data_IF_366599987082
#
_entry.id   IF_366599987082
#
_cell.length_a   1.000
_cell.length_b   1.000
_cell.length_c   1.000
_cell.angle_alpha   90.00
_cell.angle_beta   90.00
_cell.angle_gamma   90.00
#
_symmetry.space_group_name_H-M   'P 1'
#
loop_
_entity.id
_entity.type
_entity.pdbx_description
1 polymer ?
#
# COMPACT_ATOMS: atom_id res chain seq x y z
N UNK A 1 32.70 -19.08 20.67
CA UNK A 1 33.10 -17.49 21.01
C UNK A 1 31.71 -17.90 22.32
N UNK A 2 31.72 -16.69 23.62
CA UNK A 2 30.73 -16.93 24.36
C UNK A 2 29.88 -16.47 23.31
N UNK A 3 28.66 -17.12 24.09
CA UNK A 3 26.98 -16.81 23.52
C UNK A 3 26.45 -15.58 23.82
N UNK A 4 25.91 -14.54 22.71
CA UNK A 4 25.92 -13.18 23.19
C UNK A 4 24.53 -13.33 23.72
N UNK A 5 23.89 -12.64 25.26
CA UNK A 5 22.51 -12.72 25.20
C UNK A 5 21.63 -11.42 24.77
N UNK A 6 20.74 -11.34 24.14
CA UNK A 6 19.91 -10.41 23.57
C UNK A 6 18.92 -10.22 24.63
N UNK A 7 18.45 -9.27 24.72
CA UNK A 7 17.32 -9.18 25.66
C UNK A 7 16.00 -8.46 24.23
N UNK A 8 15.33 -8.79 24.11
CA UNK A 8 14.12 -8.26 23.35
C UNK A 8 13.16 -7.33 24.05
N UNK A 9 12.48 -6.35 24.01
CA UNK A 9 11.84 -5.34 24.40
C UNK A 9 10.34 -5.36 24.03
N UNK A 10 9.39 -5.74 24.13
CA UNK A 10 8.10 -6.20 23.86
C UNK A 10 7.79 -7.11 22.17
N UNK A 11 6.87 -7.78 22.43
CA UNK A 11 6.15 -8.47 21.81
C UNK A 11 5.55 -8.51 19.96
N UNK A 12 5.58 -6.97 19.74
CA UNK A 12 5.00 -6.92 18.52
C UNK A 12 5.90 -6.75 17.46
N UNK A 13 5.52 -6.40 15.78
CA UNK A 13 5.97 -6.97 14.62
C UNK A 13 7.37 -6.71 15.09
N UNK A 14 7.68 -5.56 15.42
CA UNK A 14 9.35 -5.02 14.76
C UNK A 14 9.90 -6.43 15.87
N UNK A 15 9.86 -6.40 17.05
CA UNK A 15 10.34 -7.17 17.73
C UNK A 15 10.33 -8.78 17.05
N UNK A 16 9.77 -9.24 16.90
CA UNK A 16 9.13 -10.54 16.62
C UNK A 16 9.64 -10.75 14.79
N UNK A 17 9.78 -10.19 14.17
CA UNK A 17 10.26 -10.75 12.78
C UNK A 17 12.02 -10.08 13.41
N UNK A 18 12.70 -8.86 13.84
CA UNK A 18 13.95 -9.15 14.16
C UNK A 18 14.59 -10.45 14.57
N UNK A 19 13.38 -10.67 15.97
CA UNK A 19 14.06 -12.73 16.37
C UNK A 19 13.76 -13.39 15.26
N UNK A 20 12.57 -13.33 14.53
CA UNK A 20 12.73 -14.43 13.38
C UNK A 20 13.80 -14.28 12.59
N UNK A 21 13.79 -13.01 12.04
CA UNK A 21 15.72 -13.23 11.13
C UNK A 21 16.69 -13.59 11.77
N UNK A 22 17.09 -13.53 13.10
CA UNK A 22 18.36 -13.82 13.68
C UNK A 22 18.49 -15.29 14.04
N UNK A 23 17.04 -15.64 13.96
CA UNK A 23 17.27 -17.35 14.61
C UNK A 23 16.55 -18.26 13.10
N UNK A 24 16.36 -17.28 12.21
CA UNK A 24 16.70 -17.88 10.49
C UNK A 24 17.69 -19.21 10.50
N UNK A 25 18.99 -18.00 11.31
CA UNK A 25 20.75 -18.85 11.32
C UNK A 25 20.44 -20.15 11.36
N UNK A 26 20.66 -21.61 10.64
CA UNK A 26 20.24 -22.42 11.63
C UNK A 26 21.88 -22.52 12.94
N UNK A 27 22.55 -21.93 12.54
CA UNK A 27 23.53 -21.61 14.09
C UNK A 27 23.41 -20.78 14.75
N UNK A 28 22.39 -20.57 14.83
CA UNK A 28 22.19 -19.28 15.52
C UNK A 28 22.28 -19.47 17.16
N UNK A 29 21.94 -20.15 17.79
CA UNK A 29 21.80 -21.13 19.32
C UNK A 29 23.55 -21.04 19.45
N UNK A 30 24.95 -20.99 18.46
CA UNK A 30 26.08 -21.13 19.06
C UNK A 30 26.19 -19.29 19.01
N UNK A 31 25.84 -18.76 18.83
CA UNK A 31 25.87 -16.92 18.94
C UNK A 31 25.00 -16.47 19.92
N UNK A 32 23.59 -16.99 19.78
CA UNK A 32 23.22 -15.94 20.81
C UNK A 32 21.66 -16.76 21.66
N UNK A 33 21.42 -16.28 23.05
CA UNK A 33 20.82 -16.31 23.92
C UNK A 33 19.36 -15.24 23.84
N UNK A 34 18.36 -15.09 23.28
CA UNK A 34 17.40 -14.69 22.89
C UNK A 34 16.21 -14.57 24.16
N UNK A 35 16.15 -13.75 24.89
CA UNK A 35 14.76 -13.23 26.01
C UNK A 35 13.63 -12.23 25.30
N UNK A 36 12.39 -12.31 24.68
CA UNK A 36 11.52 -11.45 24.75
C UNK A 36 10.55 -10.74 25.85
N UNK A 37 11.08 -9.95 26.18
CA UNK A 37 9.84 -9.39 27.38
C UNK A 37 8.58 -8.67 27.12
N UNK A 38 7.85 -9.05 27.61
CA UNK A 38 6.24 -8.91 27.06
C UNK A 38 5.38 -8.20 28.22
N UNK A 39 5.21 -7.14 28.18
CA UNK A 39 4.07 -6.27 28.79
C UNK A 39 2.54 -7.35 28.65
N UNK A 40 2.10 -8.00 29.62
CA UNK A 40 0.71 -9.03 29.78
C UNK A 40 1.01 -10.27 29.09
N UNK A 41 -0.44 -10.63 28.42
CA UNK A 41 -0.67 -12.14 28.16
C UNK A 41 -0.52 -12.42 26.37
N UNK A 42 -0.63 -11.41 25.55
CA UNK A 42 -0.56 -11.42 24.41
C UNK A 42 -0.07 -10.57 23.81
N UNK A 43 0.90 -11.36 22.65
CA UNK A 43 1.55 -10.25 21.50
C UNK A 43 1.14 -10.04 20.98
N UNK A 44 1.71 -9.16 19.55
CA UNK A 44 0.83 -8.46 18.98
C UNK A 44 0.93 -6.62 18.73
N UNK A 45 1.28 -6.29 20.42
CA UNK A 45 1.49 -5.02 19.97
C UNK A 45 -0.09 -4.36 19.76
N UNK A 46 0.21 -3.52 18.43
CA UNK A 46 -1.13 -2.99 17.96
C UNK A 46 -1.70 -4.21 16.99
N UNK A 47 -1.26 -4.91 16.41
CA UNK A 47 -2.03 -6.23 16.03
C UNK A 47 -1.98 -7.05 16.69
N UNK A 48 -2.44 -7.32 17.75
CA UNK A 48 -2.84 -7.82 18.94
C UNK A 48 -4.42 -8.10 18.69
N UNK A 49 -5.11 -9.21 18.81
CA UNK A 49 -6.54 -9.44 18.76
C UNK A 49 -6.71 -11.23 20.22
N UNK A 50 -7.87 -10.53 20.55
CA UNK A 50 -8.76 -10.93 21.31
C UNK A 50 -9.81 -12.37 20.96
N UNK A 51 -10.62 -12.96 21.78
CA UNK A 51 -11.72 -13.63 21.55
C UNK A 51 -12.65 -13.57 22.82
N UNK A 52 -14.06 -13.57 22.25
CA UNK A 52 -15.04 -13.34 23.14
C UNK A 52 -15.86 -14.66 22.70
N UNK A 53 -15.55 -15.32 23.86
CA UNK A 53 -16.19 -16.79 24.43
C UNK A 53 -17.94 -16.61 24.46
N UNK A 54 -18.47 -15.65 25.06
CA UNK A 54 -19.94 -15.72 25.09
C UNK A 54 -19.67 -15.34 24.11
N UNK A 55 -19.57 -14.74 22.76
CA UNK A 55 -20.11 -14.48 21.52
C UNK A 55 -19.62 -15.30 20.58
N UNK A 56 -19.51 -16.48 20.99
CA UNK A 56 -19.15 -17.57 19.88
C UNK A 56 -17.70 -17.35 19.52
N UNK A 57 -16.61 -17.16 20.14
CA UNK A 57 -15.00 -16.57 19.94
C UNK A 57 -15.07 -15.60 18.63
N UNK A 58 -15.86 -14.76 19.05
CA UNK A 58 -15.84 -13.79 18.15
C UNK A 58 -14.29 -13.06 18.44
N UNK A 59 -14.07 -12.72 17.29
CA UNK A 59 -12.72 -11.55 17.35
C UNK A 59 -12.98 -10.31 17.60
N UNK A 60 -11.91 -9.78 18.63
CA UNK A 60 -12.00 -8.81 19.02
C UNK A 60 -10.43 -8.12 18.52
N UNK A 61 -10.33 -6.76 17.68
CA UNK A 61 -9.28 -6.22 17.86
C UNK A 61 -9.33 -5.03 17.51
N UNK A 62 -8.45 -4.07 17.73
CA UNK A 62 -7.89 -2.47 17.77
C UNK A 62 -8.05 -1.90 16.43
N UNK A 63 -8.75 -2.00 15.63
CA UNK A 63 -8.91 -1.19 14.49
C UNK A 63 -8.83 -1.95 13.18
N UNK A 64 -8.85 -1.56 12.15
CA UNK A 64 -8.45 -2.10 10.65
C UNK A 64 -7.03 -2.65 10.34
N UNK A 65 -6.94 -3.74 10.04
CA UNK A 65 -5.53 -3.79 10.00
C UNK A 65 -5.91 -4.40 8.43
N UNK A 66 -5.21 -3.77 7.31
CA UNK A 66 -4.85 -4.49 5.83
C UNK A 66 -3.81 -4.37 5.65
N UNK A 67 -4.35 -5.52 5.08
CA UNK A 67 -2.41 -6.12 4.41
C UNK A 67 -2.52 -5.94 2.50
N UNK A 68 -2.21 -5.10 2.07
CA UNK A 68 -2.26 -4.77 0.75
C UNK A 68 -0.93 -5.62 0.09
N UNK A 69 -1.30 -6.22 -0.86
CA UNK A 69 -0.21 -6.98 -2.09
C UNK A 69 0.39 -6.43 -2.54
N UNK A 70 1.46 -5.31 -2.33
CA UNK A 70 2.31 -4.58 -2.46
C UNK A 70 4.21 -4.92 -0.85
N UNK A 71 3.25 -5.65 0.05
CA UNK A 71 3.48 -5.57 1.39
C UNK A 71 4.83 -6.73 0.96
N UNK A 72 5.70 -6.49 0.04
CA UNK A 72 6.98 -8.09 -0.18
C UNK A 72 7.16 -8.08 1.48
N UNK A 73 8.03 -7.65 1.73
CA UNK A 73 8.94 -8.13 3.10
C UNK A 73 7.68 -8.72 4.17
N UNK A 74 6.62 -8.36 4.23
CA UNK A 74 5.67 -8.71 5.25
C UNK A 74 5.54 -10.12 4.92
N UNK A 75 4.67 -10.36 3.47
CA UNK A 75 4.28 -11.39 2.83
C UNK A 75 5.61 -12.62 2.67
N UNK A 76 6.77 -12.02 2.64
CA UNK A 76 8.38 -12.59 2.57
C UNK A 76 7.89 -13.58 4.01
N UNK A 77 8.09 -12.76 4.92
CA UNK A 77 8.09 -12.75 6.46
C UNK A 77 7.32 -14.47 6.84
N UNK A 78 5.83 -14.14 6.63
CA UNK A 78 4.55 -14.63 7.00
C UNK A 78 4.58 -15.78 5.99
N UNK A 79 4.70 -16.11 4.68
CA UNK A 79 5.05 -17.26 4.12
C UNK A 79 6.56 -18.33 5.01
N UNK A 80 7.22 -17.72 5.37
CA UNK A 80 8.33 -18.54 5.80
C UNK A 80 7.87 -19.20 7.28
N UNK A 81 7.24 -18.45 7.92
CA UNK A 81 6.44 -18.65 9.53
C UNK A 81 5.44 -19.79 8.77
N UNK A 82 4.73 -19.56 8.08
CA UNK A 82 3.47 -20.59 7.79
C UNK A 82 4.63 -21.91 7.58
N UNK A 83 5.52 -21.76 6.80
CA UNK A 83 6.21 -23.15 6.10
C UNK A 83 6.99 -23.74 7.56
N UNK A 84 7.63 -22.85 8.47
CA UNK A 84 8.28 -23.09 9.41
C UNK A 84 7.03 -23.66 10.21
N UNK A 85 6.28 -23.15 10.44
CA UNK A 85 5.36 -23.50 11.71
C UNK A 85 4.98 -25.30 10.99
N UNK A 86 4.73 -25.68 9.91
CA UNK A 86 4.62 -26.88 9.34
C UNK A 86 3.27 -28.07 9.94
N UNK A 87 1.99 -26.95 10.27
CA UNK A 87 1.18 -27.55 10.64
C UNK A 87 0.63 -28.70 9.43
N UNK A 88 -0.09 -29.27 10.38
CA UNK A 88 -0.81 -30.90 9.66
C UNK A 88 -1.68 -30.21 8.96
N UNK A 89 -1.64 -31.05 7.54
CA UNK A 89 -2.77 -30.81 6.52
C UNK A 89 -4.02 -30.94 7.12
N UNK A 90 -5.11 -29.81 6.98
CA UNK A 90 -6.36 -30.20 7.47
C UNK A 90 -6.55 -29.02 8.44
N UNK A 91 -5.88 -28.84 9.35
CA UNK A 91 -5.49 -27.81 10.62
C UNK A 91 -5.86 -26.63 9.64
N UNK A 92 -6.70 -25.89 10.92
CA UNK A 92 -7.07 -24.71 10.63
C UNK A 92 -5.74 -23.47 10.30
N UNK A 93 -5.93 -22.74 9.19
CA UNK A 93 -4.97 -22.27 8.87
C UNK A 93 -3.52 -23.07 8.36
N UNK A 94 -3.40 -23.69 8.37
CA UNK A 94 -1.99 -24.56 7.79
C UNK A 94 -1.50 -24.65 7.10
N UNK A 95 -1.50 -23.19 6.07
CA UNK A 95 -0.89 -22.57 4.87
C UNK A 95 -0.82 -21.09 4.91
N UNK A 96 -0.37 -20.58 4.43
CA UNK A 96 0.08 -18.62 4.18
C UNK A 96 -1.55 -18.73 3.28
N UNK A 97 -1.85 -19.24 2.22
CA UNK A 97 -2.75 -18.90 1.73
C UNK A 97 -4.62 -19.22 1.87
N UNK A 98 -4.28 -20.49 2.69
CA UNK A 98 -5.53 -20.36 3.94
C UNK A 98 -5.48 -19.14 4.54
N UNK A 99 -4.71 -18.32 4.84
CA UNK A 99 -4.71 -17.33 6.13
C UNK A 99 -5.06 -16.39 5.69
N UNK A 100 -4.97 -15.89 4.43
CA UNK A 100 -4.49 -14.71 3.75
C UNK A 100 -5.50 -15.06 2.49
N UNK A 101 -6.53 -14.55 2.31
CA UNK A 101 -7.29 -14.19 1.05
C UNK A 101 -7.64 -13.14 -0.10
N UNK A 102 -7.05 -13.09 -1.15
CA UNK A 102 -6.99 -11.94 -2.18
C UNK A 102 -8.65 -11.21 -2.40
N UNK A 103 -8.71 -9.90 -2.20
CA UNK A 103 -9.90 -9.22 -2.71
C UNK A 103 -9.28 -7.59 -3.71
N UNK A 104 -10.63 -7.61 -4.86
CA UNK A 104 -9.97 -6.69 -5.43
C UNK A 104 -11.02 -5.20 -6.01
N UNK A 105 -12.07 -5.65 -4.83
CA UNK A 105 -12.77 -4.69 -4.58
C UNK A 105 -12.88 -3.58 -3.52
N UNK A 106 -12.62 -2.23 -3.53
CA UNK A 106 -12.37 -1.07 -2.82
C UNK A 106 -13.92 -0.32 -3.64
N UNK A 107 -14.38 0.52 -2.44
CA UNK A 107 -15.74 1.72 -2.19
C UNK A 107 -14.93 2.83 -1.85
N UNK A 108 -14.68 3.87 -2.50
CA UNK A 108 -15.02 5.14 -1.94
C UNK A 108 -16.42 6.08 -1.38
N UNK A 109 -16.47 6.75 -0.72
CA UNK A 109 -17.40 7.23 -1.00
C UNK A 109 -17.04 8.82 -1.41
N UNK A 110 -18.07 9.44 -2.06
CA UNK A 110 -17.66 10.96 -2.36
C UNK A 110 -19.24 11.33 -2.10
N UNK A 111 -18.97 12.67 -2.21
CA UNK A 111 -20.26 13.78 -1.49
C UNK A 111 -20.08 15.13 -2.76
N UNK A 112 -21.39 14.44 -3.72
CA UNK A 112 -21.77 15.48 -5.04
C UNK A 112 -22.98 15.89 -4.61
N UNK A 113 -22.85 17.52 -4.69
CA UNK A 113 -24.63 18.08 -4.51
C UNK A 113 -25.16 17.50 -3.09
N UNK A 114 -24.14 17.37 -2.03
CA UNK A 114 -25.13 17.02 -0.74
C UNK A 114 -25.32 15.65 -0.56
N UNK A 115 -25.10 14.61 -1.76
CA UNK A 115 -25.43 13.41 -1.18
C UNK A 115 -23.98 12.39 -1.61
N UNK A 116 -24.43 11.50 -0.98
CA UNK A 116 -23.19 10.13 -0.71
C UNK A 116 -23.22 9.29 -2.09
N UNK A 117 -22.47 9.33 -2.56
CA UNK A 117 -22.51 8.52 -3.55
C UNK A 117 -21.00 7.38 -3.60
N UNK A 118 -21.09 6.25 -3.53
CA UNK A 118 -20.28 5.27 -4.15
C UNK A 118 -19.79 4.70 -5.28
N UNK A 119 -18.51 4.99 -4.90
CA UNK A 119 -17.33 5.05 -6.15
C UNK A 119 -16.93 3.57 -6.35
N UNK A 120 -17.31 2.68 -6.70
CA UNK A 120 -16.38 1.34 -6.31
C UNK A 120 -15.52 1.15 -7.53
N UNK A 121 -14.26 0.62 -7.20
CA UNK A 121 -13.16 0.32 -8.08
C UNK A 121 -13.12 -1.08 -7.88
N UNK A 122 -13.14 -2.07 -8.71
CA UNK A 122 -12.34 -3.43 -9.20
C UNK A 122 -11.06 -3.13 -9.93
N UNK A 123 -10.44 -3.28 -8.87
CA UNK A 123 -8.54 -3.62 -9.69
C UNK A 123 -8.19 -4.55 -10.22
N UNK A 124 -7.29 -4.41 -11.35
CA UNK A 124 -7.69 -5.44 -11.67
C UNK A 124 -6.43 -7.03 -11.11
N UNK A 125 -6.67 -7.85 -11.21
CA UNK A 125 -5.72 -9.23 -10.56
C UNK A 125 -4.33 -9.21 -11.32
N UNK A 126 -2.91 -10.02 -10.70
CA UNK A 126 -2.38 -10.11 -11.69
C UNK A 126 -1.81 -11.72 -11.31
N UNK A 127 -0.71 -12.54 -11.90
CA UNK A 127 -0.58 -14.13 -12.08
C UNK A 127 0.67 -13.70 -10.53
N UNK A 128 1.34 -12.53 -10.08
CA UNK A 128 2.16 -12.76 -9.10
C UNK A 128 1.78 -12.76 -7.77
N UNK A 129 2.68 -13.28 -7.36
CA UNK A 129 2.40 -13.39 -5.49
C UNK A 129 3.74 -12.71 -5.08
N UNK A 130 2.81 -12.22 -3.44
CA UNK A 130 3.46 -11.00 -2.78
C UNK A 130 4.52 -11.82 -2.52
N UNK A 131 5.50 -11.66 -1.53
CA UNK A 131 6.56 -12.12 -0.62
C UNK A 131 8.06 -12.66 -1.34
N UNK A 132 7.82 -12.66 -2.75
CA UNK A 132 9.02 -12.98 -3.93
C UNK A 132 9.14 -11.65 -4.62
N UNK A 133 10.24 -11.10 -4.55
CA UNK A 133 10.98 -9.87 -5.83
C UNK A 133 11.85 -9.30 -5.21
N UNK A 134 12.40 -9.07 -6.96
CA UNK A 134 13.04 -7.90 -7.08
C UNK A 134 12.92 -6.85 -6.42
N UNK A 135 13.90 -5.82 -6.79
CA UNK A 135 12.58 -4.27 -6.19
C UNK A 135 12.09 -3.70 -7.32
N UNK A 136 11.20 -2.94 -6.60
CA UNK A 136 10.28 -1.85 -6.83
C UNK A 136 10.53 -1.21 -8.28
N UNK A 137 9.74 -0.92 -9.31
CA UNK A 137 10.23 -0.01 -10.58
C UNK A 137 10.80 1.21 -10.01
N UNK A 138 11.65 0.96 -10.74
CA UNK A 138 12.29 2.62 -10.58
C UNK A 138 11.54 4.08 -10.96
N UNK A 139 11.87 5.30 -10.93
CA UNK A 139 10.84 6.22 -11.06
C UNK A 139 10.78 6.16 -12.12
N UNK A 140 11.32 6.55 -13.46
CA UNK A 140 11.08 6.16 -14.96
C UNK A 140 9.96 4.58 -14.92
N UNK A 141 10.05 3.86 -14.54
CA UNK A 141 8.90 2.42 -14.74
C UNK A 141 7.22 3.11 -13.84
N UNK A 142 6.86 4.06 -12.85
CA UNK A 142 6.31 4.80 -12.05
C UNK A 142 5.66 5.75 -13.08
N UNK A 143 6.91 6.37 -13.83
CA UNK A 143 5.67 7.50 -15.14
C UNK A 143 4.89 6.39 -15.94
N UNK A 144 5.39 5.83 -16.68
CA UNK A 144 5.15 4.29 -17.31
C UNK A 144 3.95 4.08 -16.94
N UNK A 145 3.89 3.42 -15.67
CA UNK A 145 2.94 2.94 -14.75
C UNK A 145 1.52 4.27 -14.55
N UNK A 146 2.01 5.06 -14.08
CA UNK A 146 1.06 6.42 -14.40
C UNK A 146 0.18 6.58 -15.86
N UNK A 147 0.71 6.48 -16.83
CA UNK A 147 0.29 7.36 -18.03
C UNK A 147 -0.17 5.80 -18.60
N UNK A 148 0.11 4.35 -18.61
CA UNK A 148 -0.53 3.42 -18.80
C UNK A 148 -1.75 3.62 -18.08
N UNK A 149 -1.88 3.83 -16.91
CA UNK A 149 -3.05 3.59 -16.05
C UNK A 149 -4.05 4.56 -16.36
N UNK A 150 -3.50 6.08 -16.31
CA UNK A 150 -4.82 7.25 -17.42
C UNK A 150 -4.97 6.62 -18.51
N UNK A 151 -4.36 5.80 -19.38
CA UNK A 151 -4.97 4.96 -20.53
C UNK A 151 -6.09 4.10 -20.54
N UNK A 152 -6.01 3.47 -19.69
CA UNK A 152 -6.50 2.35 -19.63
C UNK A 152 -8.18 2.92 -19.15
N UNK A 153 -7.73 4.35 -17.93
CA UNK A 153 -8.83 4.19 -17.14
C UNK A 153 -9.76 5.27 -18.56
N UNK A 154 -8.96 5.81 -19.21
CA UNK A 154 -9.46 6.63 -20.51
C UNK A 154 -10.51 5.68 -21.33
N UNK A 155 -9.88 4.52 -21.44
CA UNK A 155 -10.85 3.60 -22.57
C UNK A 155 -12.25 3.34 -21.36
N UNK A 156 -11.89 3.20 -20.03
CA UNK A 156 -13.55 3.05 -19.63
C UNK A 156 -14.06 4.12 -19.61
N UNK A 157 -13.37 4.87 -19.51
CA UNK A 157 -14.19 6.22 -19.67
C UNK A 157 -15.17 6.55 -20.86
N UNK A 158 -14.92 6.32 -22.13
CA UNK A 158 -15.08 6.46 -23.75
C UNK A 158 -16.73 5.71 -23.32
N UNK A 159 -16.24 4.55 -22.95
CA UNK A 159 -17.48 2.97 -22.55
C UNK A 159 -19.01 3.60 -22.11
N UNK A 160 -18.43 4.50 -21.17
CA UNK A 160 -19.63 4.56 -19.83
C UNK A 160 -19.79 5.97 -19.44
N UNK A 161 -18.77 6.86 -20.14
CA UNK A 161 -19.80 8.10 -20.27
C UNK A 161 -21.20 8.37 -21.20
N UNK A 162 -22.03 9.40 -20.74
CA UNK A 162 -23.04 9.54 -21.52
C UNK A 162 -22.97 9.70 -22.86
N UNK A 163 -23.96 10.14 -23.95
CA UNK A 163 -23.88 10.13 -25.49
C UNK A 163 -23.53 11.50 -25.59
N UNK A 164 -24.27 12.63 -25.09
CA UNK A 164 -23.37 14.38 -25.65
C UNK A 164 -22.12 14.05 -25.05
N UNK A 165 -21.29 13.50 -24.17
CA UNK A 165 -19.94 13.78 -23.93
C UNK A 165 -18.84 13.00 -24.83
N UNK A 166 -19.91 11.57 -25.10
CA UNK A 166 -19.15 10.68 -26.58
C UNK A 166 -19.17 11.90 -27.55
N UNK A 167 -20.28 12.51 -28.31
CA UNK A 167 -20.13 13.18 -29.33
C UNK A 167 -18.98 14.72 -29.13
N UNK A 168 -18.48 15.19 -27.97
CA UNK A 168 -17.79 16.12 -28.23
C UNK A 168 -16.15 15.64 -27.89
N UNK A 169 -16.48 14.06 -27.49
CA UNK A 169 -14.72 13.56 -27.44
C UNK A 169 -14.50 13.51 -28.56
N UNK A 170 -15.41 12.82 -29.80
CA UNK A 170 -15.53 12.80 -30.92
C UNK A 170 -15.28 14.03 -31.63
N UNK A 171 -15.92 14.80 -31.55
CA UNK A 171 -16.19 15.80 -32.56
C UNK A 171 -14.56 16.84 -31.92
N UNK A 172 -14.07 16.39 -31.17
CA UNK A 172 -12.41 17.40 -30.45
C UNK A 172 -11.53 17.07 -31.78
N UNK A 173 -11.47 16.25 -32.19
CA UNK A 173 -10.58 15.49 -33.48
C UNK A 173 -9.02 15.51 -33.24
N UNK A 174 -8.30 15.00 -33.98
CA UNK A 174 -6.70 15.35 -33.56
C UNK A 174 -6.51 16.55 -34.54
N UNK A 175 -6.10 18.04 -33.53
CA UNK A 175 -5.83 19.16 -34.09
C UNK A 175 -4.17 18.74 -34.50
N UNK A 176 -4.25 19.77 -36.03
CA UNK A 176 -2.95 19.73 -36.29
C UNK A 176 -1.82 20.06 -35.68
N UNK A 177 -2.11 21.03 -34.70
CA UNK A 177 -1.09 21.26 -33.95
C UNK A 177 -0.41 20.39 -33.85
N UNK A 178 -0.64 18.91 -32.98
CA UNK A 178 0.12 17.65 -33.14
C UNK A 178 0.19 16.46 -34.34
N UNK A 179 0.43 17.25 -35.13
CA UNK A 179 0.63 16.46 -36.31
C UNK A 179 2.07 16.05 -36.31
N UNK A 180 3.33 16.64 -35.53
CA UNK A 180 4.58 15.97 -35.42
C UNK A 180 4.66 14.83 -34.38
N UNK A 181 4.08 15.01 -33.48
CA UNK A 181 3.60 13.78 -32.67
C UNK A 181 3.10 12.75 -33.83
N UNK A 182 2.81 12.56 -34.37
CA UNK A 182 1.89 11.60 -35.50
C UNK A 182 3.74 11.33 -36.25
N UNK A 183 4.42 12.06 -36.69
CA UNK A 183 5.75 12.04 -37.21
C UNK A 183 6.64 11.29 -36.48
N UNK A 184 6.63 11.89 -34.94
CA UNK A 184 7.36 11.08 -34.46
C UNK A 184 6.96 9.67 -33.76
N UNK A 185 5.78 9.53 -33.79
CA UNK A 185 5.32 8.25 -33.15
C UNK A 185 4.36 7.13 -34.30
N UNK A 186 4.20 7.66 -35.48
CA UNK A 186 3.19 7.03 -36.36
C UNK A 186 3.48 5.56 -36.66
N UNK A 187 4.83 5.04 -36.30
CA UNK A 187 4.39 4.26 -37.33
C UNK A 187 4.21 2.66 -36.74
N UNK A 188 3.48 2.93 -35.62
CA UNK A 188 3.84 1.69 -34.62
C UNK A 188 2.31 1.67 -33.72
N UNK A 189 0.89 2.67 -34.16
CA UNK A 189 -0.12 1.89 -33.59
C UNK A 189 -0.58 0.95 -34.80
N UNK A 190 -1.02 -0.27 -34.48
CA UNK A 190 -1.54 -1.46 -35.30
C UNK A 190 -2.92 -1.01 -35.68
N UNK A 191 -3.66 -0.22 -34.53
CA UNK A 191 -4.86 0.57 -34.35
C UNK A 191 -5.49 2.01 -34.58
N UNK A 192 -4.50 2.02 -35.69
CA UNK A 192 -3.98 3.43 -36.37
C UNK A 192 -5.66 4.57 -36.29
N UNK A 193 -6.81 3.70 -37.25
CA UNK A 193 -7.78 4.12 -37.78
C UNK A 193 -8.83 4.63 -36.34
N UNK A 194 -8.57 3.70 -35.63
CA UNK A 194 -9.70 3.95 -33.89
C UNK A 194 -8.62 5.13 -33.20
N UNK A 195 -7.54 4.99 -33.19
CA UNK A 195 -6.60 5.99 -32.32
C UNK A 195 -6.80 7.45 -33.22
N UNK A 196 -6.78 7.59 -34.25
CA UNK A 196 -6.55 8.77 -35.06
C UNK A 196 -8.18 9.63 -34.56
N UNK A 197 -8.98 9.22 -34.18
CA UNK A 197 -10.28 9.63 -34.02
C UNK A 197 -10.65 10.72 -32.75
N UNK A 198 -10.01 10.19 -31.62
CA UNK A 198 -10.03 10.74 -30.80
C UNK A 198 -8.73 11.28 -30.30
N UNK A 199 -8.57 12.79 -29.90
CA UNK A 199 -7.35 13.16 -29.57
C UNK A 199 -6.69 12.68 -28.05
N UNK A 200 -7.76 12.58 -26.98
CA UNK A 200 -7.24 12.00 -25.55
C UNK A 200 -6.62 10.67 -25.64
N UNK A 201 -7.09 9.73 -26.79
CA UNK A 201 -6.71 8.46 -27.04
C UNK A 201 -5.21 8.81 -27.60
N UNK A 202 -4.92 9.61 -28.60
CA UNK A 202 -3.82 9.51 -29.37
C UNK A 202 -2.86 10.00 -28.56
N UNK A 203 -3.21 11.05 -28.00
CA UNK A 203 -2.09 11.66 -26.82
C UNK A 203 -1.57 11.01 -25.46
N UNK A 204 -2.48 10.29 -25.27
CA UNK A 204 -2.17 9.33 -24.24
C UNK A 204 -1.04 8.19 -24.49
N UNK A 205 -1.19 7.58 -25.62
CA UNK A 205 -0.94 6.72 -26.61
C UNK A 205 1.01 7.40 -27.03
N UNK A 206 0.52 8.64 -27.49
CA UNK A 206 1.99 9.28 -27.47
C UNK A 206 2.84 9.36 -26.13
N UNK A 207 2.31 9.60 -24.92
CA UNK A 207 2.66 9.95 -24.13
C UNK A 207 3.64 8.55 -23.00
N UNK A 208 2.39 7.61 -23.44
CA UNK A 208 3.06 5.91 -23.30
C UNK A 208 4.78 6.10 -23.76
N UNK A 209 4.48 6.22 -24.82
CA UNK A 209 5.42 5.87 -26.10
C UNK A 209 6.82 6.56 -25.63
N UNK A 210 6.59 8.16 -25.61
CA UNK A 210 7.60 8.79 -24.89
C UNK A 210 8.05 8.65 -23.12
N UNK A 211 6.82 7.79 -22.52
CA UNK A 211 7.99 7.24 -21.24
C UNK A 211 8.11 6.02 -21.52
N UNK A 212 8.32 4.81 -22.31
CA UNK A 212 8.92 4.13 -22.69
C UNK A 212 10.31 4.36 -22.82
N UNK A 213 10.13 5.18 -23.93
CA UNK A 213 11.61 6.09 -24.40
C UNK A 213 12.68 6.58 -23.26
N UNK A 214 11.99 7.16 -22.22
CA UNK A 214 12.68 7.81 -20.74
C UNK A 214 12.36 9.24 -21.02
N UNK A 215 11.67 9.84 -21.87
CA UNK A 215 11.75 11.42 -22.54
C UNK A 215 10.78 11.88 -21.44
N UNK A 216 10.84 12.07 -20.54
CA UNK A 216 10.38 12.66 -19.27
C UNK A 216 9.54 14.21 -19.64
N UNK A 217 10.45 15.02 -19.80
CA UNK A 217 10.01 16.53 -20.37
C UNK A 217 9.69 15.78 -21.75
N UNK A 218 9.20 15.67 -22.21
CA UNK A 218 8.33 15.07 -23.99
C UNK A 218 6.99 14.53 -22.96
N UNK A 219 7.03 13.85 -22.26
CA UNK A 219 5.94 13.33 -21.81
C UNK A 219 5.08 14.08 -20.73
N UNK A 220 5.63 15.07 -19.85
CA UNK A 220 5.40 16.02 -19.38
C UNK A 220 4.04 17.13 -20.39
N UNK A 221 4.86 17.68 -21.41
CA UNK A 221 4.79 19.04 -22.55
C UNK A 221 3.07 18.05 -23.11
N UNK A 222 3.21 16.38 -23.36
CA UNK A 222 1.69 16.00 -24.27
C UNK A 222 0.76 15.66 -22.93
N UNK A 223 1.11 14.95 -21.70
CA UNK A 223 0.21 15.47 -20.80
C UNK A 223 -0.15 16.53 -20.13
N UNK A 224 0.60 17.76 -20.91
CA UNK A 224 -0.10 19.23 -20.06
C UNK A 224 -0.87 19.33 -21.36
N UNK A 225 -0.69 18.94 -23.06
CA UNK A 225 -1.76 19.05 -23.63
C UNK A 225 -2.93 18.47 -23.44
N UNK A 226 -2.84 16.87 -22.99
CA UNK A 226 -3.84 16.13 -22.64
C UNK A 226 -4.92 16.78 -21.45
N UNK A 227 -4.57 17.17 -20.80
CA UNK A 227 -5.39 17.74 -20.01
C UNK A 227 -6.46 19.36 -20.25
N UNK A 228 -5.49 19.92 -21.16
CA UNK A 228 -6.30 21.06 -21.88
C UNK A 228 -7.21 20.70 -22.88
N UNK A 229 -7.51 19.69 -23.34
CA UNK A 229 -8.23 18.80 -23.69
C UNK A 229 -9.28 18.42 -22.91
N UNK A 230 -9.31 17.86 -21.58
CA UNK A 230 -9.95 17.46 -21.24
C UNK A 230 -10.62 18.51 -20.53
N UNK A 231 -9.68 19.25 -19.67
CA UNK A 231 -10.34 20.79 -19.26
C UNK A 231 -11.73 21.21 -20.39
N UNK A 232 -11.46 21.48 -21.19
CA UNK A 232 -12.15 21.92 -22.79
C UNK A 232 -13.68 21.32 -22.82
N UNK A 233 -13.39 19.39 -22.69
CA UNK A 233 -15.01 18.88 -22.80
C UNK A 233 -15.64 19.10 -21.02
N UNK A 234 -14.65 19.14 -19.83
CA UNK A 234 -15.18 18.96 -18.20
C UNK A 234 -15.46 20.43 -18.16
N UNK A 235 -15.06 21.35 -18.69
CA UNK A 235 -15.99 22.87 -18.52
C UNK A 235 -16.88 22.85 -18.92
N UNK A 236 -18.00 21.93 -19.70
CA UNK A 236 -19.46 22.17 -20.33
C UNK A 236 -20.31 21.36 -19.30
N UNK A 237 -19.57 20.22 -18.93
CA UNK A 237 -20.15 19.00 -18.94
C UNK A 237 -19.82 18.01 -17.04
N UNK A 238 -19.22 18.02 -16.52
CA UNK A 238 -18.25 17.84 -15.28
C UNK A 238 -19.45 17.84 -14.63
N UNK A 239 -20.47 18.49 -14.25
CA UNK A 239 -21.97 18.33 -13.25
C UNK A 239 -22.56 17.48 -13.77
N UNK A 240 -22.57 17.47 -15.03
CA UNK A 240 -23.90 16.57 -15.69
C UNK A 240 -23.64 14.90 -15.59
N UNK A 241 -22.30 14.46 -15.70
CA UNK A 241 -22.04 13.24 -16.17
C UNK A 241 -20.82 12.94 -15.13
N UNK A 242 -21.17 11.74 -14.20
CA UNK A 242 -19.85 11.36 -12.95
C UNK A 242 -19.22 10.77 -13.90
N UNK A 243 -18.92 9.50 -15.24
CA UNK A 243 -18.29 9.18 -15.19
C UNK A 243 -16.91 10.24 -16.01
N UNK A 244 -17.19 11.20 -16.99
CA UNK A 244 -16.09 11.98 -16.81
C UNK A 244 -15.81 13.15 -15.65
N UNK A 245 -16.40 13.01 -14.51
CA UNK A 245 -15.98 13.81 -13.77
C UNK A 245 -14.88 12.90 -12.56
N UNK A 246 -15.38 11.45 -12.87
CA UNK A 246 -14.13 10.72 -12.13
C UNK A 246 -13.63 10.94 -13.19
N UNK A 247 -13.26 10.04 -14.07
CA UNK A 247 -12.19 10.32 -14.69
C UNK A 247 -11.42 11.58 -15.25
N UNK A 248 -11.90 12.92 -15.02
CA UNK A 248 -11.27 13.88 -14.75
C UNK A 248 -10.50 13.95 -13.33
N UNK A 249 -10.87 14.06 -12.10
CA UNK A 249 -10.24 13.98 -10.84
C UNK A 249 -9.15 12.53 -11.23
N UNK A 250 -9.20 11.43 -11.67
CA UNK A 250 -7.86 10.68 -11.80
C UNK A 250 -6.93 10.71 -12.76
N UNK A 251 -7.35 11.62 -14.04
CA UNK A 251 -6.36 12.01 -15.33
C UNK A 251 -5.52 13.35 -14.58
N UNK A 252 -6.37 14.31 -14.01
CA UNK A 252 -5.91 14.90 -13.37
C UNK A 252 -4.30 14.81 -12.21
N UNK A 253 -5.30 14.03 -11.44
CA UNK A 253 -3.88 13.01 -10.50
C UNK A 253 -2.66 12.95 -11.21
N UNK A 254 -3.06 11.98 -11.44
CA UNK A 254 -2.03 11.30 -12.28
C UNK A 254 -0.81 12.18 -13.78
N UNK A 255 -2.27 12.89 -14.35
CA UNK A 255 -1.36 13.98 -14.86
C UNK A 255 0.13 15.00 -14.34
N UNK A 256 -0.75 15.58 -12.79
CA UNK A 256 -0.16 16.48 -11.88
C UNK A 256 0.56 15.68 -11.41
N UNK A 257 1.03 14.72 -11.01
CA UNK A 257 2.04 13.35 -10.25
C UNK A 257 3.34 13.99 -11.28
N UNK A 258 2.96 12.74 -12.46
CA UNK A 258 4.07 13.32 -13.35
C UNK A 258 4.66 14.15 -13.87
N UNK A 259 3.99 15.78 -13.64
CA UNK A 259 4.33 16.95 -13.87
C UNK A 259 5.47 16.84 -12.50
N UNK A 260 4.55 16.78 -11.13
CA UNK A 260 5.74 17.07 -10.33
C UNK A 260 6.40 16.17 -9.92
N UNK A 261 6.74 15.20 -10.37
CA UNK A 261 8.13 14.04 -10.23
C UNK A 261 9.06 14.66 -11.19
N UNK A 262 8.81 15.55 -12.69
CA UNK A 262 10.02 15.75 -13.59
C UNK A 262 9.97 16.82 -12.83
N UNK A 263 9.12 18.09 -12.23
CA UNK A 263 10.00 19.77 -12.15
C UNK A 263 10.42 19.71 -10.57
N UNK A 264 10.22 18.46 -9.39
CA UNK A 264 11.18 18.00 -8.56
C UNK A 264 12.48 17.44 -8.25
N UNK A 265 12.40 17.25 -9.56
CA UNK A 265 13.92 15.47 -9.87
C UNK A 265 13.42 15.02 -8.81
N UNK A 266 12.10 14.37 -8.81
CA UNK A 266 11.45 12.82 -8.16
C UNK A 266 11.99 11.98 -9.07
N UNK A 267 12.67 11.79 -10.27
CA UNK A 267 12.76 10.61 -11.03
C UNK A 267 14.07 10.29 -10.72
N UNK A 268 14.86 11.44 -10.37
CA UNK A 268 16.81 11.19 -10.87
C UNK A 268 16.97 11.06 -8.94
N UNK A 269 16.39 11.92 -7.89
CA UNK A 269 16.39 11.58 -6.57
C UNK A 269 15.33 10.78 -5.52
N UNK A 270 14.40 10.59 -5.86
CA UNK A 270 13.64 9.56 -5.55
C UNK A 270 12.48 10.87 -4.82
N UNK A 271 11.23 10.16 -4.11
CA UNK A 271 10.38 10.63 -3.54
C UNK A 271 11.04 11.38 -2.73
N UNK A 272 12.14 11.19 -1.66
CA UNK A 272 12.24 12.18 -0.35
C UNK A 272 12.37 13.38 -0.43
N UNK A 273 12.85 13.83 -1.78
CA UNK A 273 12.99 15.24 -2.13
C UNK A 273 11.52 15.74 -2.32
N UNK A 274 10.30 15.71 -1.78
CA UNK A 274 9.27 16.74 -1.62
C UNK A 274 8.29 16.11 -0.31
N UNK A 275 9.43 15.60 0.40
CA UNK A 275 8.68 15.46 1.85
C UNK A 275 8.79 16.70 3.05
N UNK A 276 9.44 17.70 2.28
CA UNK A 276 8.71 19.07 2.97
C UNK A 276 7.83 19.43 2.63
N UNK A 277 6.91 18.74 1.82
CA UNK A 277 5.38 19.05 1.28
C UNK A 277 4.46 18.30 1.96
N UNK A 278 3.26 19.12 2.65
CA UNK A 278 2.27 18.29 2.64
C UNK A 278 1.28 17.45 0.60
N UNK A 279 0.81 16.71 0.70
CA UNK A 279 0.32 15.76 -0.19
C UNK A 279 -0.80 16.55 -1.15
N UNK A 280 -1.57 17.51 -0.23
CA UNK A 280 -2.43 18.35 -1.08
C UNK A 280 -1.78 19.51 -2.08
N UNK A 281 -0.55 20.19 -0.72
CA UNK A 281 -0.37 21.05 -0.88
C UNK A 281 1.58 21.19 -2.57
N UNK A 282 1.37 19.67 -1.87
CA UNK A 282 2.41 19.66 -3.56
C UNK A 282 1.35 19.32 -4.93
N UNK A 283 0.29 18.77 -4.33
CA UNK A 283 -0.68 18.65 -6.01
C UNK A 283 -1.07 19.90 -6.15
N UNK A 284 -1.21 21.00 -5.33
CA UNK A 284 -1.58 22.43 -5.87
C UNK A 284 -0.63 23.09 -6.18
N UNK A 285 0.25 22.70 -5.63
CA UNK A 285 1.55 23.51 -6.44
C UNK A 285 2.03 23.23 -7.90
N UNK A 286 2.25 22.33 -7.91
CA UNK A 286 1.74 21.27 -9.75
C UNK A 286 0.35 21.76 -10.88
N UNK A 287 -0.68 22.41 -9.91
CA UNK A 287 -1.48 23.04 -10.94
C UNK A 287 -3.04 21.89 -10.49
N UNK A 288 -3.23 20.86 -10.14
CA UNK A 288 -4.12 19.99 -9.57
C UNK A 288 -5.54 20.94 -9.23
N UNK A 289 -6.37 20.66 -10.20
CA UNK A 289 -7.66 21.50 -9.82
C UNK A 289 -8.27 20.76 -8.13
N UNK A 290 -9.36 21.79 -8.02
CA UNK A 290 -9.83 22.18 -6.57
C UNK A 290 -10.29 20.80 -6.21
N UNK A 291 -11.30 19.96 -7.25
CA UNK A 291 -12.25 19.29 -7.24
C UNK A 291 -11.03 17.54 -7.14
N UNK A 292 -9.98 17.73 -7.53
CA UNK A 292 -8.68 16.37 -7.53
C UNK A 292 -8.22 16.63 -6.39
N UNK A 293 -7.71 17.61 -5.74
CA UNK A 293 -7.43 17.95 -4.47
C UNK A 293 -7.87 17.42 -2.86
N UNK A 294 -9.14 17.53 -3.36
CA UNK A 294 -10.48 17.52 -2.44
C UNK A 294 -11.02 16.19 -2.63
N UNK A 295 -10.49 15.77 -3.32
CA UNK A 295 -11.50 14.63 -4.33
C UNK A 295 -11.01 13.57 -2.73
N UNK A 296 -11.86 12.12 -2.94
CA UNK A 296 -12.32 11.48 -1.96
C UNK A 296 -11.03 10.07 -2.15
N UNK A 297 -10.55 10.16 -3.08
CA UNK A 297 -8.96 9.82 -3.57
C UNK A 297 -8.36 10.11 -3.00
N UNK A 298 -8.17 11.27 -3.14
CA UNK A 298 -6.84 11.82 -2.08
C UNK A 298 -7.40 11.64 -0.26
N UNK A 299 -8.63 11.94 -0.21
CA UNK A 299 -9.20 11.99 1.56
C UNK A 299 -8.71 10.70 1.79
N UNK A 300 -8.62 9.16 0.19
CA UNK A 300 -8.55 7.83 1.43
C UNK A 300 -7.22 7.88 1.73
N UNK A 301 -5.83 8.45 1.36
CA UNK A 301 -4.98 8.39 1.43
C UNK A 301 -4.66 8.77 2.86
N UNK A 302 -4.92 10.02 3.39
CA UNK A 302 -4.59 10.22 4.53
C UNK A 302 -5.50 9.75 5.55
N UNK A 303 -7.20 9.10 5.39
CA UNK A 303 -8.03 8.36 5.62
C UNK A 303 -7.74 7.03 6.07
N UNK A 304 -6.22 6.16 5.18
CA UNK A 304 -5.67 4.66 5.43
C UNK A 304 -4.89 5.02 6.67
N UNK A 305 -3.86 6.28 6.50
CA UNK A 305 -3.29 6.20 7.59
C UNK A 305 -3.42 6.78 8.57
N UNK A 306 -4.18 7.79 9.22
CA UNK A 306 -3.95 8.53 10.17
C UNK A 306 -5.96 8.35 10.69
N UNK A 307 -7.06 7.39 9.68
CA UNK A 307 -8.23 7.45 10.78
C UNK A 307 -9.36 8.61 10.93
N UNK A 308 -9.28 9.60 10.34
CA UNK A 308 -10.12 11.28 10.61
C UNK A 308 -10.28 12.11 9.28
N UNK A 309 -10.95 12.71 9.84
CA UNK A 309 -11.82 13.19 8.83
C UNK A 309 -11.39 15.39 8.72
N UNK A 310 -10.48 15.31 9.61
CA UNK A 310 -9.84 16.87 9.82
C UNK A 310 -8.46 16.63 9.46
N UNK A 311 -8.04 17.82 8.88
CA UNK A 311 -6.55 18.38 8.70
C UNK A 311 -5.39 17.75 9.54
N UNK A 312 -4.80 16.40 8.65
CA UNK A 312 -3.59 15.90 9.06
C UNK A 312 -2.75 16.39 8.20
N UNK A 313 -1.26 16.22 8.44
CA UNK A 313 -0.33 16.75 7.07
C UNK A 313 0.49 15.43 7.18
N UNK A 314 0.59 15.15 5.51
CA UNK A 314 0.86 13.87 5.06
C UNK A 314 2.23 14.07 3.71
N UNK A 315 3.87 13.82 4.75
CA UNK A 315 4.69 13.71 3.32
C UNK A 315 4.80 13.36 2.22
N UNK A 316 4.49 14.63 1.24
CA UNK A 316 4.04 14.06 0.30
C UNK A 316 4.99 12.64 -0.86
N UNK A 317 6.35 12.61 -0.78
CA UNK A 317 7.04 11.53 -1.27
C UNK A 317 6.40 10.13 -0.30
N UNK A 318 5.70 10.10 0.85
CA UNK A 318 5.82 9.20 1.88
C UNK A 318 4.01 8.53 1.06
N UNK A 319 3.47 9.79 1.45
CA UNK A 319 2.36 9.71 -0.01
C UNK A 319 2.04 8.94 -0.87
N UNK A 320 2.45 9.76 -1.63
CA UNK A 320 2.61 8.91 -2.82
C UNK A 320 3.70 8.05 -3.47
N UNK A 321 4.63 7.37 -2.60
CA UNK A 321 4.86 6.46 -2.48
C UNK A 321 4.23 5.39 -2.17
N UNK A 322 3.15 5.47 -1.21
CA UNK A 322 2.08 4.52 -0.72
C UNK A 322 0.75 4.28 -1.70
N UNK A 323 0.43 5.37 -2.45
CA UNK A 323 -0.46 5.37 -3.75
C UNK A 323 -0.01 4.74 -5.02
N UNK A 324 1.06 4.96 -5.43
CA UNK A 324 1.74 3.99 -6.32
C UNK A 324 1.81 3.05 -6.05
N UNK A 325 2.37 2.65 -4.81
CA UNK A 325 2.58 0.92 -4.75
C UNK A 325 1.33 0.29 -4.33
N UNK A 326 0.31 1.18 -4.17
CA UNK A 326 -1.03 0.45 -3.83
C UNK A 326 -1.63 0.53 -4.93
N UNK A 327 -1.47 1.26 -5.69
CA UNK A 327 -2.07 1.01 -7.09
C UNK A 327 -1.97 0.74 -8.02
N UNK A 328 -0.44 0.60 -8.08
CA UNK A 328 0.47 0.19 -9.40
C UNK A 328 1.19 -0.68 -9.32
N UNK A 329 2.09 -1.48 -8.07
CA UNK A 329 2.73 -2.45 -8.02
C UNK A 329 2.24 -3.24 -7.35
N UNK A 330 1.11 -3.55 -7.01
CA UNK A 330 0.43 -4.49 -6.18
C UNK A 330 0.73 -5.82 -7.02
N UNK A 331 0.52 -7.11 -5.88
CA UNK A 331 0.77 -8.71 -6.56
C UNK A 331 -0.28 -9.98 -6.03
N UNK A 332 -1.23 -10.41 -7.49
CA UNK A 332 -1.60 -10.80 -7.10
C UNK A 332 -3.19 -10.17 -6.84
N UNK A 333 -3.21 -9.67 -5.36
CA UNK A 333 -4.41 -8.92 -5.48
C UNK A 333 -3.85 -7.35 -4.81
N UNK A 334 -4.70 -6.35 -4.59
CA UNK A 334 -4.95 -4.81 -3.95
C UNK A 334 -4.79 -5.13 -2.90
N UNK A 335 -5.67 -6.05 -2.04
CA UNK A 335 -5.27 -6.38 -0.28
C UNK A 335 -5.35 -7.92 -0.16
N UNK A 336 -5.20 -8.16 0.80
CA UNK A 336 -4.96 -9.55 0.98
C UNK A 336 -6.23 -9.81 2.61
N UNK A 337 -7.20 -10.39 2.69
CA UNK A 337 -7.98 -10.30 4.24
C UNK A 337 -7.39 -11.61 4.93
N UNK A 338 -6.85 -11.57 6.41
CA UNK A 338 -6.66 -12.36 7.20
C UNK A 338 -8.10 -13.01 7.62
N UNK A 339 -7.87 -14.90 7.11
CA UNK A 339 -9.14 -15.36 7.36
C UNK A 339 -9.54 -15.56 9.12
N UNK A 340 -8.56 -15.26 10.15
CA UNK A 340 -8.77 -14.67 11.34
C UNK A 340 -8.36 -13.78 11.64
N UNK A 341 -8.10 -13.58 12.80
CA UNK A 341 -7.55 -11.92 13.75
C UNK A 341 -6.13 -11.79 13.53
N UNK A 342 -5.24 -10.94 13.38
CA UNK A 342 -4.01 -10.31 13.35
C UNK A 342 -3.32 -11.42 14.46
N UNK A 343 -3.85 -11.61 15.35
CA UNK A 343 -3.54 -12.52 16.46
C UNK A 343 -3.06 -13.77 16.43
N UNK A 344 -4.01 -14.48 15.46
CA UNK A 344 -4.11 -15.54 14.81
C UNK A 344 -3.32 -16.21 13.43
N UNK A 345 -3.83 -15.29 12.53
CA UNK A 345 -3.06 -14.98 11.41
C UNK A 345 -1.52 -15.03 11.18
N UNK A 346 -0.66 -14.29 12.26
CA UNK A 346 0.42 -13.57 11.99
C UNK A 346 1.54 -13.98 13.47
N UNK A 347 0.75 -13.62 14.58
CA UNK A 347 1.60 -13.58 15.77
C UNK A 347 1.26 -15.18 16.66
N UNK A 348 0.17 -15.79 16.57
CA UNK A 348 -0.02 -17.21 17.01
C UNK A 348 1.58 -18.12 16.20
N UNK A 349 0.88 -18.04 14.76
CA UNK A 349 2.30 -19.09 14.16
C UNK A 349 3.80 -18.16 14.25
N UNK A 350 3.99 -16.97 14.09
CA UNK A 350 5.35 -16.22 14.63
C UNK A 350 5.65 -16.99 15.86
N UNK A 351 4.97 -16.87 16.83
CA UNK A 351 5.07 -17.38 18.25
C UNK A 351 5.69 -18.99 18.53
N UNK A 352 4.52 -19.71 18.09
CA UNK A 352 4.90 -20.56 17.53
C UNK A 352 6.40 -20.92 17.16
N UNK A 353 6.73 -21.00 16.09
CA UNK A 353 7.98 -20.98 15.37
C UNK A 353 9.03 -20.70 16.20
N UNK A 354 8.81 -19.29 16.73
CA UNK A 354 10.15 -19.15 17.58
C UNK A 354 10.38 -19.73 19.03
N UNK A 355 8.93 -20.13 19.45
CA UNK A 355 8.74 -21.16 20.88
C UNK A 355 10.16 -21.90 20.32
N UNK A 356 8.74 -22.98 19.18
CA UNK A 356 9.76 -24.09 18.74
C UNK A 356 11.35 -23.99 18.65
N UNK A 357 11.81 -22.73 18.24
CA UNK A 357 13.58 -22.93 17.82
C UNK A 357 14.12 -22.64 18.93
N UNK A 358 13.51 -22.15 20.43
CA UNK A 358 14.01 -22.20 21.80
C UNK A 358 14.04 -20.29 21.91
N UNK A 359 13.91 -19.86 21.36
CA UNK A 359 13.09 -18.50 21.69
C UNK A 359 12.55 -18.31 22.99
N UNK A 360 12.94 -17.33 24.23
CA UNK A 360 12.59 -17.40 25.90
C UNK A 360 11.40 -16.44 25.47
N UNK A 361 10.27 -16.52 25.93
CA UNK A 361 9.59 -15.37 26.10
C UNK A 361 9.12 -15.52 27.54
N UNK A 362 9.40 -14.10 28.16
CA UNK A 362 9.47 -13.28 29.15
C UNK A 362 7.74 -13.10 29.49
N UNK A 363 6.58 -13.24 29.65
CA UNK A 363 4.93 -12.73 29.67
C UNK A 363 5.07 -12.16 30.76
N UNK A 364 4.19 -11.21 30.91
CA UNK A 364 4.08 -10.33 32.33
C UNK A 364 5.17 -9.32 32.80
N UNK A 365 5.59 -9.25 31.95
CA UNK A 365 6.97 -8.45 32.29
C UNK A 365 7.04 -6.69 31.48
N UNK A 366 6.76 -6.09 31.97
CA UNK A 366 6.58 -4.61 32.21
C UNK A 366 7.56 -4.44 32.26
N UNK A 367 8.62 -3.34 31.17
CA UNK A 367 9.55 -2.38 30.81
C UNK A 367 9.00 -1.10 31.70
N UNK A 368 9.92 -0.66 32.61
CA UNK A 368 9.47 0.48 33.11
C UNK A 368 10.72 1.80 33.52
N UNK A 369 11.69 1.24 32.96
CA UNK A 369 12.89 2.28 32.51
C UNK A 369 14.27 1.55 31.99
N UNK A 370 14.58 2.27 30.81
CA UNK A 370 15.97 2.12 30.34
C UNK A 370 17.17 2.81 31.06
N UNK A 371 18.05 2.51 31.70
CA UNK A 371 19.29 3.28 32.62
C UNK A 371 20.76 3.33 31.80
N UNK A 372 20.57 4.47 31.51
CA UNK A 372 22.02 4.63 30.43
C UNK A 372 23.17 4.87 31.26
N UNK A 373 24.14 3.99 30.55
CA UNK A 373 25.86 4.74 31.03
C UNK A 373 26.31 6.13 30.87
N UNK A 374 27.54 6.57 30.81
CA UNK A 374 27.94 7.81 30.82
C UNK A 374 28.21 8.25 29.49
N UNK A 375 27.80 7.10 28.10
CA UNK A 375 28.17 7.18 27.40
C UNK A 375 26.75 6.95 26.44
N UNK A 376 25.41 7.26 26.80
CA UNK A 376 24.25 6.82 26.58
C UNK A 376 24.16 5.73 25.81
N UNK A 377 24.93 4.84 26.64
CA UNK A 377 24.59 3.33 25.82
C UNK A 377 23.82 2.73 27.21
N UNK A 378 22.51 1.74 26.99
CA UNK A 378 21.32 0.91 27.53
C UNK A 378 22.71 0.60 28.25
N UNK A 379 22.65 0.30 30.32
CA UNK A 379 23.53 -0.38 31.05
C UNK A 379 22.42 -1.13 32.04
N UNK A 380 21.23 -0.64 32.02
CA UNK A 380 20.28 -1.32 33.01
C UNK A 380 18.62 -1.44 32.45
N UNK A 381 17.97 -2.76 32.67
CA UNK A 381 16.47 -2.37 32.07
C UNK A 381 16.24 -2.40 33.62
N UNK A 382 14.74 -2.05 33.82
CA UNK A 382 13.75 -1.95 35.08
C UNK A 382 12.75 -2.85 34.14
N UNK A 383 11.68 -3.71 35.18
CA UNK A 383 11.05 -4.49 35.05
C UNK A 383 10.02 -4.62 36.28
N UNK A 384 8.88 -4.35 35.75
CA UNK A 384 7.95 -4.55 37.06
C UNK A 384 7.21 -6.34 36.24
N UNK A 385 6.61 -7.15 37.46
CA UNK A 385 6.52 -8.54 37.20
C UNK A 385 5.37 -8.07 37.35
N UNK A 386 4.13 -8.78 36.11
CA UNK A 386 2.78 -8.30 36.34
C UNK A 386 1.89 -9.43 37.42
N UNK A 387 2.23 -10.75 37.41
CA UNK A 387 2.11 -11.69 37.13
C UNK A 387 3.01 -12.81 37.52
N UNK A 388 2.79 -14.25 38.10
CA UNK A 388 3.77 -15.20 38.06
C UNK A 388 3.13 -16.49 37.77
N UNK A 389 3.65 -17.84 37.25
CA UNK A 389 3.25 -18.63 37.04
C UNK A 389 2.71 -19.45 37.93
N UNK A 390 1.47 -20.10 38.41
CA UNK A 390 0.88 -20.83 39.41
C UNK A 390 2.16 -22.40 39.49
N UNK A 391 1.67 -22.45 41.07
CA UNK A 391 2.69 -24.00 41.02
C UNK A 391 2.67 -25.05 40.05
N UNK A 392 3.61 -25.26 39.76
CA UNK A 392 3.56 -26.88 38.99
C UNK A 392 3.83 -25.97 37.22
N UNK A 393 3.44 -24.83 36.67
CA UNK A 393 3.95 -24.53 35.71
C UNK A 393 5.11 -23.47 35.85
N UNK A 394 5.94 -24.30 34.27
CA UNK A 394 7.17 -23.80 34.31
C UNK A 394 7.07 -22.59 33.13
N UNK A 395 5.96 -22.65 32.11
CA UNK A 395 5.56 -21.44 30.99
C UNK A 395 4.45 -21.57 30.94
N UNK A 396 4.37 -20.24 30.51
CA UNK A 396 2.65 -19.42 30.44
C UNK A 396 2.62 -20.06 28.50
N UNK A 397 1.32 -20.28 28.30
CA UNK A 397 0.88 -20.45 26.82
C UNK A 397 0.06 -19.11 26.72
N UNK A 398 0.10 -18.42 25.47
CA UNK A 398 -0.76 -17.32 25.56
C UNK A 398 -1.82 -17.65 24.54
N UNK A 399 -1.61 -19.22 23.65
CA UNK A 399 -2.45 -19.68 22.85
C UNK A 399 -3.80 -20.00 23.37
N UNK A 400 -5.41 -20.40 22.67
CA UNK A 400 -5.96 -21.13 23.04
C UNK A 400 -6.98 -21.42 21.85
N UNK A 401 -6.92 -23.03 21.76
CA UNK A 401 -7.82 -23.49 20.90
C UNK A 401 -9.28 -22.80 20.64
N UNK A 402 -9.50 -22.78 19.73
CA UNK A 402 -10.76 -22.21 19.09
C UNK A 402 -11.47 -23.26 18.29
N UNK A 403 -12.63 -23.88 18.33
CA UNK A 403 -13.34 -25.18 17.78
C UNK A 403 -13.95 -24.32 17.12
#
# INVERSE_FOLDING_TARGET
MAVQKIAVLGGGMGSLTSVFQLTSDPDWKSKYQISVYHMGWRLGGKGASGRNASLGQRIEEHGLHLWFGFYDNAFNIIQEVYKANNRAPGSPLATWEEAFTGYDFIALQEQVNNEWLSWPFVLPTNSMTPGYSGPPPDMEGYVKRIVDFILQRHEDFIQKTSAPVQAKVQASGIAGEFAWLKLKFGELVTDVEHALENTGRFLLHAALKAAIAGEHLLVKEILGHFMTWLKGIASEMMDRDTELRRFFILADLGVVTVIGMVEDNVIEKGFDVINNYDYRDWLAKHGAAEISINSTIVQAVYGLVFGGKEQYTFEAGVALRGLLRLGLTFKGHVYYRMMAGMGDAIFGPMYQVLQQRGVDFQFFNKVTNLGLDIHNNINTISIDVQATLAEGYTTYDPLVTVN
#
